data_IF_476865181251
#
_entry.id   IF_476865181251
#
_cell.length_a   1.000
_cell.length_b   1.000
_cell.length_c   1.000
_cell.angle_alpha   90.00
_cell.angle_beta   90.00
_cell.angle_gamma   90.00
#
_symmetry.space_group_name_H-M   'P 1'
#
loop_
_entity.id
_entity.type
_entity.pdbx_description
1 polymer ?
#
# COMPACT_ATOMS: atom_id res chain seq x y z
N UNK A 1 -69.39 -28.40 30.47
CA UNK A 1 -68.39 -28.19 29.83
C UNK A 1 -67.47 -29.09 30.21
N UNK A 2 -67.08 -29.31 28.93
CA UNK A 2 -65.87 -30.68 28.98
C UNK A 2 -64.67 -30.10 28.91
N UNK A 3 -63.91 -29.83 29.53
CA UNK A 3 -62.08 -30.05 29.84
C UNK A 3 -61.62 -31.14 29.90
N UNK A 4 -60.72 -30.61 28.59
CA UNK A 4 -60.07 -31.72 27.96
C UNK A 4 -58.69 -31.90 28.67
N UNK A 5 -58.35 -32.84 29.41
CA UNK A 5 -56.97 -33.15 29.81
C UNK A 5 -56.21 -33.19 28.09
N UNK A 6 -54.89 -32.56 28.21
CA UNK A 6 -53.66 -33.47 27.17
C UNK A 6 -52.55 -32.99 28.33
N UNK A 7 -51.99 -34.37 27.87
CA UNK A 7 -51.10 -34.82 28.86
C UNK A 7 -49.68 -34.22 27.53
N UNK A 8 -48.23 -34.10 28.51
CA UNK A 8 -47.18 -34.37 27.93
C UNK A 8 -46.90 -33.87 26.74
N UNK A 9 -45.71 -33.19 26.56
CA UNK A 9 -44.09 -33.05 25.79
C UNK A 9 -42.56 -31.96 26.71
N UNK A 10 -42.07 -32.84 26.87
CA UNK A 10 -40.96 -32.43 27.19
C UNK A 10 -39.87 -31.32 26.17
N UNK A 11 -40.36 -29.95 26.59
CA UNK A 11 -39.51 -29.12 25.50
C UNK A 11 -38.26 -28.82 26.38
N UNK A 12 -37.27 -29.71 26.24
CA UNK A 12 -35.69 -29.41 26.83
C UNK A 12 -35.42 -28.63 25.84
N UNK A 13 -34.46 -27.78 26.12
CA UNK A 13 -33.66 -26.74 24.85
C UNK A 13 -33.52 -26.60 23.90
N UNK A 14 -33.68 -25.19 23.77
CA UNK A 14 -32.69 -24.43 22.19
C UNK A 14 -32.38 -22.94 23.34
N UNK A 15 -31.64 -22.92 24.12
CA UNK A 15 -30.67 -21.86 24.44
C UNK A 15 -29.66 -22.17 23.65
N UNK A 16 -29.77 -22.55 22.35
CA UNK A 16 -28.70 -22.47 21.59
C UNK A 16 -27.25 -21.48 22.06
N UNK A 17 -26.63 -21.61 22.62
CA UNK A 17 -25.36 -21.54 22.59
C UNK A 17 -25.30 -20.22 21.66
N UNK A 18 -24.66 -18.77 21.84
CA UNK A 18 -23.78 -18.67 21.79
C UNK A 18 -22.64 -19.34 22.47
N UNK A 19 -21.87 -19.78 21.31
CA UNK A 19 -20.86 -20.15 21.65
C UNK A 19 -20.09 -19.10 21.53
N UNK A 20 -19.14 -18.24 22.56
CA UNK A 20 -17.99 -17.47 22.32
C UNK A 20 -17.60 -18.41 21.21
N UNK A 21 -17.56 -17.99 20.06
CA UNK A 21 -16.85 -17.87 18.77
C UNK A 21 -16.04 -17.21 19.39
N UNK A 22 -14.87 -18.55 20.36
CA UNK A 22 -13.42 -18.13 20.11
C UNK A 22 -12.60 -18.45 18.95
N UNK A 23 -13.10 -17.22 18.53
CA UNK A 23 -12.33 -16.69 17.57
C UNK A 23 -10.63 -17.20 17.94
N UNK A 24 -10.59 -18.66 17.22
CA UNK A 24 -9.47 -19.30 17.27
C UNK A 24 -8.19 -18.22 16.69
N UNK A 25 -7.60 -17.29 18.11
CA UNK A 25 -6.37 -16.58 17.00
C UNK A 25 -5.60 -17.01 16.65
N UNK A 26 -6.00 -17.57 15.29
CA UNK A 26 -4.89 -18.16 14.27
C UNK A 26 -3.80 -17.19 14.80
N UNK A 27 -2.66 -17.62 15.03
CA UNK A 27 -1.64 -17.19 15.08
C UNK A 27 -1.02 -16.11 14.44
N UNK A 28 -1.68 -14.66 14.63
CA UNK A 28 -1.65 -14.23 13.62
C UNK A 28 -0.40 -13.48 12.83
N UNK A 29 -0.09 -13.70 11.76
CA UNK A 29 1.56 -13.32 11.17
C UNK A 29 1.61 -11.53 10.70
N UNK A 30 2.79 -11.59 11.66
CA UNK A 30 3.34 -9.99 10.95
C UNK A 30 3.98 -10.08 9.52
N UNK A 31 3.28 -9.26 8.54
CA UNK A 31 3.94 -8.99 7.58
C UNK A 31 4.11 -7.54 7.28
N UNK A 32 4.51 -7.16 5.90
CA UNK A 32 4.85 -5.99 5.84
C UNK A 32 4.18 -5.43 3.96
N UNK A 33 3.59 -4.46 4.06
CA UNK A 33 3.21 -3.72 3.41
C UNK A 33 4.40 -3.62 2.25
N UNK A 34 4.01 -3.89 0.24
CA UNK A 34 4.88 -3.77 -0.15
C UNK A 34 4.11 -3.41 -1.41
N UNK A 35 3.77 -2.09 -1.63
CA UNK A 35 3.95 -1.52 -2.92
C UNK A 35 4.68 -1.23 -3.45
N UNK A 36 5.07 -2.43 -4.72
CA UNK A 36 6.31 -2.19 -5.92
C UNK A 36 5.90 -1.49 -6.70
N UNK A 37 4.61 -0.45 -6.71
CA UNK A 37 4.41 0.81 -7.75
C UNK A 37 5.00 2.33 -6.96
N UNK A 38 5.30 1.98 -5.29
CA UNK A 38 5.50 3.25 -4.79
C UNK A 38 4.33 4.33 -4.10
N UNK A 39 2.94 3.41 -4.44
CA UNK A 39 2.02 3.80 -3.82
C UNK A 39 1.43 3.29 -2.42
N UNK A 40 0.59 3.57 -1.93
CA UNK A 40 0.02 3.48 -0.38
C UNK A 40 -1.23 2.34 -0.69
N UNK A 41 -1.14 0.79 0.27
CA UNK A 41 -2.03 0.43 0.46
C UNK A 41 -3.07 0.77 1.27
N UNK A 42 -4.68 0.41 0.73
CA UNK A 42 -5.61 0.81 1.35
C UNK A 42 -6.50 -0.24 1.74
N UNK A 43 -6.35 0.02 3.25
CA UNK A 43 -7.41 -1.03 4.31
C UNK A 43 -9.13 -0.47 3.63
N UNK A 44 -9.67 -1.46 3.84
CA UNK A 44 -10.96 -1.32 3.69
C UNK A 44 -12.09 -2.33 4.80
N UNK A 45 -13.29 -1.53 4.78
CA UNK A 45 -14.29 -2.18 5.45
C UNK A 45 -15.08 -3.53 5.08
N UNK A 46 -14.89 -3.95 4.01
CA UNK A 46 -15.22 -5.26 3.65
C UNK A 46 -13.88 -5.91 2.65
N UNK A 47 -14.06 -6.81 2.37
CA UNK A 47 -12.85 -7.96 1.82
C UNK A 47 -13.25 -7.63 0.40
N UNK A 48 -13.37 -6.50 -0.37
CA UNK A 48 -13.40 -6.24 -1.95
C UNK A 48 -12.98 -4.89 -1.84
N UNK A 49 -13.26 -4.47 -3.05
CA UNK A 49 -12.53 -3.31 -4.04
C UNK A 49 -13.75 -2.56 -3.76
N UNK A 50 -15.13 -3.06 -3.54
CA UNK A 50 -16.38 -1.94 -3.34
C UNK A 50 -16.05 -1.55 -2.04
N UNK A 51 -15.57 -2.31 -0.99
CA UNK A 51 -15.58 -1.53 0.36
C UNK A 51 -15.20 -0.08 0.23
N UNK A 52 -15.07 0.83 1.39
CA UNK A 52 -15.13 1.74 1.77
C UNK A 52 -13.46 2.10 1.89
N UNK A 53 -12.59 3.07 2.02
CA UNK A 53 -11.28 3.19 2.21
C UNK A 53 -11.35 3.68 3.68
N UNK A 54 -11.29 3.00 4.69
CA UNK A 54 -10.53 3.42 6.39
C UNK A 54 -9.45 4.53 6.08
N UNK A 55 -8.28 3.60 5.72
CA UNK A 55 -7.07 3.90 5.35
C UNK A 55 -5.99 3.78 5.03
N UNK A 56 -5.12 4.33 4.43
CA UNK A 56 -3.98 3.88 3.44
C UNK A 56 -2.62 3.67 4.19
N UNK A 57 -2.34 2.46 4.79
CA UNK A 57 -0.86 1.89 4.89
C UNK A 57 0.22 2.66 3.55
N UNK A 58 1.24 3.05 4.44
CA UNK A 58 2.71 3.20 3.28
C UNK A 58 3.15 1.81 3.13
N UNK A 59 3.98 2.28 2.30
CA UNK A 59 5.23 1.44 2.01
C UNK A 59 6.49 0.61 3.20
N UNK A 60 6.28 -0.59 3.24
CA UNK A 60 7.12 -0.90 4.88
C UNK A 60 6.21 -0.72 6.01
N UNK A 61 5.13 -0.41 5.92
CA UNK A 61 4.08 -0.18 7.45
C UNK A 61 4.18 -1.84 7.38
N UNK A 62 4.83 -2.09 8.97
CA UNK A 62 4.31 -3.64 9.45
C UNK A 62 2.74 -3.57 9.92
N UNK A 63 2.38 -5.41 9.30
CA UNK A 63 0.61 -5.47 9.67
C UNK A 63 0.66 -6.61 10.47
N UNK A 64 -0.14 -6.82 11.50
CA UNK A 64 -0.25 -8.09 11.85
C UNK A 64 -1.83 -8.28 10.94
N UNK A 65 -1.62 -9.67 10.59
CA UNK A 65 -2.59 -10.36 9.81
C UNK A 65 -3.25 -11.46 10.57
N UNK A 66 -4.91 -11.11 10.88
CA UNK A 66 -5.40 -12.16 11.61
C UNK A 66 -5.40 -13.02 10.57
N UNK A 67 -6.28 -13.19 9.76
CA UNK A 67 -7.07 -14.49 9.05
C UNK A 67 -6.73 -14.04 7.25
N UNK A 68 -6.82 -15.10 6.58
CA UNK A 68 -7.13 -15.10 5.20
C UNK A 68 -8.84 -15.25 4.82
N UNK A 69 -9.25 -13.74 4.33
CA UNK A 69 -10.75 -13.64 4.09
C UNK A 69 -10.88 -13.62 2.84
N UNK A 70 -10.06 -15.17 1.86
CA UNK A 70 -10.53 -14.90 0.63
C UNK A 70 -10.67 -14.32 0.10
N UNK A 71 -10.28 -14.89 -1.77
CA UNK A 71 -9.97 -13.86 -2.67
C UNK A 71 -9.24 -12.95 -2.85
N UNK A 72 -8.14 -13.93 -2.55
CA UNK A 72 -6.71 -12.58 -2.63
C UNK A 72 -6.87 -11.32 -1.10
N UNK A 73 -7.75 -11.30 0.02
CA UNK A 73 -8.31 -10.52 0.76
C UNK A 73 -7.64 -10.84 2.19
N UNK A 74 -6.98 -9.91 3.10
CA UNK A 74 -6.60 -11.37 4.47
C UNK A 74 -7.22 -9.45 5.33
N UNK A 75 -7.72 -10.34 6.93
CA UNK A 75 -8.40 -9.39 7.43
C UNK A 75 -6.97 -8.69 8.51
N UNK A 76 -7.07 -7.52 8.53
CA UNK A 76 -5.68 -6.59 9.51
C UNK A 76 -6.51 -6.41 10.63
N UNK A 77 -5.38 -6.40 11.90
CA UNK A 77 -5.80 -5.83 13.27
C UNK A 77 -4.61 -4.75 13.28
N UNK A 78 -4.26 -4.27 13.79
CA UNK A 78 -3.16 -2.39 14.62
C UNK A 78 -3.96 -2.17 14.89
N UNK A 79 -3.28 -1.52 15.83
CA UNK A 79 -3.72 -0.46 17.06
C UNK A 79 -4.60 0.23 17.25
N UNK A 80 -4.22 1.03 15.57
CA UNK A 80 -5.31 1.99 15.46
C UNK A 80 -6.59 1.90 14.59
N UNK A 81 -6.69 0.83 13.66
CA UNK A 81 -7.46 0.34 12.91
C UNK A 81 -7.47 -1.04 12.46
N UNK A 82 -8.42 -1.64 12.27
CA UNK A 82 -8.76 -2.80 11.98
C UNK A 82 -9.49 -2.42 10.72
N UNK A 83 -9.77 -3.63 9.60
CA UNK A 83 -9.93 -3.96 8.41
C UNK A 83 -9.76 -5.05 6.97
N UNK A 84 -9.69 -4.62 6.09
CA UNK A 84 -9.38 -6.13 5.27
C UNK A 84 -8.12 -4.83 4.01
N UNK A 85 -7.11 -5.81 3.55
CA UNK A 85 -6.02 -5.51 2.56
C UNK A 85 -6.14 -6.65 1.97
N UNK A 86 -5.53 -6.31 0.36
CA UNK A 86 -5.63 -6.92 -0.44
C UNK A 86 -4.07 -8.06 -0.21
N UNK A 87 -3.56 -9.11 0.37
CA UNK A 87 -2.72 -10.49 0.27
C UNK A 87 -1.42 -10.01 -0.88
N UNK A 88 -1.88 -9.63 -1.77
CA UNK A 88 -0.80 -9.69 -3.03
C UNK A 88 0.25 -8.52 -2.66
N UNK A 89 -0.52 -7.35 -1.50
CA UNK A 89 0.90 -6.39 -0.98
C UNK A 89 1.24 -6.63 -0.33
N UNK A 90 1.35 -8.05 0.38
CA UNK A 90 2.27 -7.76 1.76
C UNK A 90 3.14 -8.96 1.86
N UNK A 91 4.22 -8.93 2.31
CA UNK A 91 5.27 -9.83 2.39
C UNK A 91 5.73 -10.07 3.62
N UNK A 92 6.32 -11.77 4.09
CA UNK A 92 6.59 -12.17 4.70
C UNK A 92 7.75 -11.37 5.75
N UNK A 93 8.89 -10.62 4.64
CA UNK A 93 10.26 -10.13 4.94
C UNK A 93 10.18 -8.57 4.70
N UNK A 94 10.78 -8.32 5.95
CA UNK A 94 10.51 -6.20 5.84
C UNK A 94 11.42 -5.77 4.42
N UNK A 95 10.61 -5.37 3.23
CA UNK A 95 11.30 -5.00 2.51
C UNK A 95 12.62 -4.08 2.17
N UNK A 96 13.35 -4.68 2.18
CA UNK A 96 15.06 -3.75 2.54
C UNK A 96 15.53 -2.65 1.88
N UNK A 97 14.26 -1.59 1.77
CA UNK A 97 14.57 -0.53 0.71
C UNK A 97 13.72 0.26 1.46
N UNK A 98 12.90 0.39 2.34
CA UNK A 98 12.46 2.03 2.84
C UNK A 98 13.00 2.40 4.04
N UNK A 99 13.81 2.86 4.16
CA UNK A 99 14.23 3.10 5.74
C UNK A 99 14.38 4.56 5.49
N UNK A 100 13.70 5.59 5.72
CA UNK A 100 13.24 6.61 5.72
C UNK A 100 13.63 7.74 7.20
N UNK A 101 14.94 8.39 6.65
CA UNK A 101 16.13 9.25 7.24
C UNK A 101 15.26 10.76 7.67
N UNK A 102 14.41 11.17 7.46
CA UNK A 102 13.79 12.57 7.32
C UNK A 102 12.46 12.71 6.74
N UNK A 103 11.82 13.71 7.40
CA UNK A 103 10.58 13.71 6.72
C UNK A 103 10.28 15.46 6.70
N UNK A 104 10.14 15.89 5.31
CA UNK A 104 9.60 17.02 4.83
C UNK A 104 8.09 16.68 4.54
N UNK A 105 7.33 17.43 4.98
CA UNK A 105 5.97 16.95 4.85
C UNK A 105 5.57 16.35 3.63
N UNK A 106 6.17 16.41 2.25
CA UNK A 106 5.68 16.07 0.81
C UNK A 106 6.73 14.93 0.39
N UNK A 107 7.91 14.73 0.90
CA UNK A 107 8.93 14.20 0.66
C UNK A 107 9.68 13.34 1.43
N UNK A 108 10.33 11.85 1.34
CA UNK A 108 10.85 10.78 2.15
C UNK A 108 11.95 10.49 1.58
N UNK A 109 12.64 11.01 2.39
CA UNK A 109 14.15 10.38 1.79
C UNK A 109 14.61 9.16 1.92
N UNK A 110 15.31 8.47 1.13
CA UNK A 110 15.94 7.26 0.70
C UNK A 110 17.10 7.31 1.28
N UNK A 111 17.37 6.17 2.90
CA UNK A 111 18.52 5.78 3.09
C UNK A 111 19.35 4.83 1.82
N UNK A 112 18.80 4.31 1.07
CA UNK A 112 19.12 3.48 -0.05
C UNK A 112 18.64 4.13 -1.33
N UNK A 113 19.48 5.02 -1.73
CA UNK A 113 18.94 5.36 -3.58
C UNK A 113 19.17 4.73 -4.48
N UNK A 114 18.18 4.31 -5.23
CA UNK A 114 18.30 3.63 -6.55
C UNK A 114 18.70 3.80 -7.93
N UNK A 115 19.03 3.16 -8.60
CA UNK A 115 19.13 3.68 -10.19
C UNK A 115 17.31 3.27 -10.71
N UNK A 116 17.69 4.18 -11.63
CA UNK A 116 16.26 4.27 -12.31
C UNK A 116 16.20 4.57 -13.72
N UNK A 117 15.02 4.33 -14.89
CA UNK A 117 15.22 4.94 -16.28
C UNK A 117 14.05 5.60 -16.34
N UNK A 118 14.39 6.99 -17.13
CA UNK A 118 13.02 7.88 -17.37
C UNK A 118 11.94 7.22 -18.68
N UNK A 119 11.15 7.23 -18.56
CA UNK A 119 9.78 7.29 -19.57
C UNK A 119 9.80 8.18 -20.08
N UNK A 120 9.74 8.33 -21.34
CA UNK A 120 9.01 9.24 -22.43
C UNK A 120 7.46 9.74 -22.21
N UNK A 121 7.25 11.09 -22.44
CA UNK A 121 6.09 11.49 -22.62
C UNK A 121 5.26 11.35 -23.40
N UNK A 122 5.52 9.38 -24.18
CA UNK A 122 4.78 9.14 -25.37
C UNK A 122 5.52 8.44 -26.30
N UNK A 123 5.22 7.67 -26.67
CA UNK A 123 5.53 6.56 -27.70
C UNK A 123 6.33 6.84 -28.72
N UNK A 124 6.69 8.28 -29.17
CA UNK A 124 7.47 9.24 -30.32
C UNK A 124 8.78 9.23 -29.73
N UNK A 125 9.50 9.27 -31.42
CA UNK A 125 11.03 9.20 -30.85
C UNK A 125 11.92 10.53 -30.30
N UNK A 126 11.28 11.51 -30.04
CA UNK A 126 11.65 12.83 -29.22
C UNK A 126 10.90 13.16 -27.85
N UNK A 127 10.10 11.97 -27.25
CA UNK A 127 9.39 12.47 -26.37
C UNK A 127 10.73 12.38 -25.00
N UNK A 128 10.24 13.43 -24.21
CA UNK A 128 10.88 13.03 -23.10
C UNK A 128 10.29 13.65 -22.12
N UNK A 129 10.67 13.48 -20.66
CA UNK A 129 9.89 14.08 -19.58
C UNK A 129 10.98 15.08 -18.35
N UNK A 130 10.42 15.92 -18.52
CA UNK A 130 11.70 17.12 -17.63
C UNK A 130 12.29 16.95 -16.06
N UNK A 131 12.74 17.10 -15.85
CA UNK A 131 13.91 17.12 -14.85
C UNK A 131 13.38 18.84 -14.23
N UNK A 132 13.14 18.69 -13.37
CA UNK A 132 12.42 19.95 -12.46
C UNK A 132 12.75 20.62 -11.08
N UNK A 133 12.74 22.00 -11.00
CA UNK A 133 13.51 22.58 -10.31
C UNK A 133 12.68 22.42 -8.74
N UNK A 134 11.33 22.28 -8.95
CA UNK A 134 10.16 22.27 -8.28
C UNK A 134 9.48 21.03 -8.06
N UNK A 135 8.68 20.27 -7.13
CA UNK A 135 7.83 19.29 -7.48
C UNK A 135 6.43 19.44 -8.12
N UNK A 136 6.57 20.02 -9.32
CA UNK A 136 5.44 20.57 -9.50
C UNK A 136 5.25 20.81 -11.31
N UNK A 137 4.05 20.94 -11.86
CA UNK A 137 4.13 20.60 -13.43
C UNK A 137 4.64 22.06 -13.91
N UNK A 138 4.73 23.41 -13.07
CA UNK A 138 5.27 24.75 -13.92
C UNK A 138 6.16 25.49 -13.27
N UNK A 139 7.13 24.43 -12.15
CA UNK A 139 8.30 25.15 -12.10
C UNK A 139 9.06 24.79 -13.57
N UNK A 140 10.50 25.81 -13.70
CA UNK A 140 11.52 25.51 -14.38
C UNK A 140 12.35 24.17 -14.29
N UNK A 141 11.95 23.79 -16.09
CA UNK A 141 12.62 22.35 -16.30
C UNK A 141 14.23 22.93 -16.31
N UNK A 142 15.25 22.20 -15.59
CA UNK A 142 16.45 21.96 -15.39
C UNK A 142 16.71 20.88 -16.80
N UNK A 143 16.31 19.97 -17.34
CA UNK A 143 16.47 19.11 -18.27
C UNK A 143 15.65 18.53 -18.67
N UNK A 144 15.70 17.80 -20.16
CA UNK A 144 14.97 16.80 -20.73
C UNK A 144 15.43 15.67 -20.24
N UNK A 145 14.57 14.76 -19.66
CA UNK A 145 15.21 12.98 -19.86
C UNK A 145 14.79 12.18 -20.88
N UNK A 146 15.11 11.63 -22.01
CA UNK A 146 14.77 10.77 -22.80
C UNK A 146 14.52 9.41 -22.27
N UNK A 147 14.18 8.79 -23.14
CA UNK A 147 13.52 7.79 -22.48
C UNK A 147 14.86 6.45 -22.32
N UNK A 148 14.78 5.98 -21.62
CA UNK A 148 16.42 4.75 -20.95
C UNK A 148 17.35 6.01 -20.12
N UNK A 149 17.56 7.46 -20.22
CA UNK A 149 18.31 8.31 -19.30
C UNK A 149 18.12 7.89 -17.86
N UNK A 150 19.64 7.43 -17.39
CA UNK A 150 19.57 6.77 -15.81
C UNK A 150 19.30 8.02 -14.99
N UNK A 151 18.83 7.59 -14.06
CA UNK A 151 18.49 8.55 -12.69
C UNK A 151 18.28 7.75 -11.67
N UNK A 152 19.07 8.56 -10.68
CA UNK A 152 19.32 8.14 -9.24
C UNK A 152 18.33 8.81 -8.22
N UNK A 153 17.25 7.68 -7.90
CA UNK A 153 15.63 8.48 -7.15
C UNK A 153 16.53 8.68 -5.43
N UNK A 154 16.41 9.81 -4.91
CA UNK A 154 17.05 9.86 -3.60
C UNK A 154 16.08 10.43 -2.56
N UNK A 155 14.99 10.60 -3.26
CA UNK A 155 13.84 10.82 -1.91
C UNK A 155 12.55 10.55 -3.10
N UNK A 156 11.29 10.14 -2.02
CA UNK A 156 10.21 9.78 -2.75
C UNK A 156 9.05 10.63 -2.19
N UNK A 157 8.53 11.58 -3.32
CA UNK A 157 6.67 12.33 -2.36
C UNK A 157 5.97 11.06 -3.50
N UNK A 158 4.72 12.37 -2.94
CA UNK A 158 3.00 11.14 -3.62
C UNK A 158 2.90 11.19 -4.81
N UNK A 159 3.49 12.46 -5.72
CA UNK A 159 3.19 12.33 -7.00
C UNK A 159 4.57 12.36 -7.74
N UNK A 160 5.32 12.82 -6.63
CA UNK A 160 6.94 13.26 -7.54
C UNK A 160 8.24 12.44 -6.63
N UNK A 161 9.21 12.05 -7.17
CA UNK A 161 10.40 11.63 -7.03
C UNK A 161 11.67 13.14 -7.16
N UNK A 162 12.19 13.28 -5.85
CA UNK A 162 13.98 14.06 -6.07
C UNK A 162 14.64 12.97 -6.58
N UNK A 163 15.82 13.46 -7.86
CA UNK A 163 16.41 12.47 -8.77
C UNK A 163 17.63 13.13 -8.66
N UNK A 164 18.33 12.44 -8.78
CA UNK A 164 19.80 13.06 -9.70
C UNK A 164 19.71 12.43 -11.49
N UNK A 165 19.99 13.18 -12.07
CA UNK A 165 20.80 13.02 -13.73
C UNK A 165 22.50 12.31 -13.24
N UNK A 166 22.26 11.15 -13.68
CA UNK A 166 23.46 10.13 -13.54
C UNK A 166 24.40 11.02 -14.77
N UNK A 167 23.85 11.30 -15.72
CA UNK A 167 24.63 12.07 -17.02
C UNK A 167 25.11 13.26 -16.30
N UNK A 168 24.27 14.26 -15.81
CA UNK A 168 25.10 15.43 -15.56
C UNK A 168 25.00 15.81 -13.86
N UNK A 169 24.73 15.01 -13.17
CA UNK A 169 24.71 15.57 -11.83
C UNK A 169 23.92 15.99 -10.63
N UNK A 170 23.21 16.59 -12.24
CA UNK A 170 21.90 17.67 -11.68
C UNK A 170 20.59 16.85 -10.93
N UNK A 171 20.15 17.42 -9.75
CA UNK A 171 19.48 17.16 -8.96
C UNK A 171 18.36 17.75 -9.34
N UNK A 172 17.30 17.36 -9.10
CA UNK A 172 15.94 17.77 -9.67
C UNK A 172 14.50 16.76 -9.49
N UNK A 173 13.51 17.35 -9.52
CA UNK A 173 12.18 16.42 -9.43
C UNK A 173 11.46 15.74 -10.85
N UNK A 174 11.49 14.21 -10.49
CA UNK A 174 10.50 14.22 -11.67
C UNK A 174 9.27 13.03 -11.53
N UNK A 175 8.00 13.31 -12.14
CA UNK A 175 6.55 12.49 -11.50
C UNK A 175 6.69 11.42 -11.57
N UNK A 176 6.76 10.43 -10.50
CA UNK A 176 6.66 9.21 -10.05
C UNK A 176 6.48 8.27 -11.76
N UNK A 177 5.31 8.69 -12.40
CA UNK A 177 4.82 7.83 -13.12
C UNK A 177 6.16 7.81 -14.41
N UNK A 178 6.39 8.24 -14.59
CA UNK A 178 7.71 8.90 -15.76
C UNK A 178 9.30 8.30 -15.53
N UNK A 179 8.67 7.52 -14.12
CA UNK A 179 10.32 6.76 -13.35
C UNK A 179 9.87 5.08 -13.72
N UNK A 180 10.67 4.51 -14.59
CA UNK A 180 11.11 2.98 -14.19
C UNK A 180 11.95 2.42 -13.71
N UNK A 181 12.07 2.00 -12.52
CA UNK A 181 13.04 1.45 -11.96
C UNK A 181 13.74 0.25 -12.71
N UNK A 182 15.27 0.49 -12.36
CA UNK A 182 15.62 -0.73 -12.91
C UNK A 182 16.02 -2.06 -12.58
#
# INVERSE_FOLDING_TARGET
>A
MKKILSIAVILVTVLALMVPVLASAEDGKDMWVNCSNGKSLNVRTESSTKGEVIVRLECGTKVHVDYDAGNGWVAISDYHYSGYVQAGFLVSEKPGKYEITERDDNFVTLKNPYLASAKARGAKDNSSVCLRAKPNKTSSSIRRLTAGDQVKVIARGKVWSKVVDITTGKTGYVANDYIKKN
#
